data_IF_580698034587
#
_entry.id   IF_580698034587
#
_cell.length_a   1.000
_cell.length_b   1.000
_cell.length_c   1.000
_cell.angle_alpha   90.00
_cell.angle_beta   90.00
_cell.angle_gamma   90.00
#
_symmetry.space_group_name_H-M   'P 1'
#
loop_
_entity.id
_entity.type
_entity.pdbx_description
1 polymer ?
#
# COMPACT_ATOMS: atom_id res chain seq x y z
N UNK A 1 29.15 -15.83 -29.22
CA UNK A 1 27.36 -16.02 -29.18
C UNK A 1 26.44 -15.33 -28.66
N UNK A 2 25.74 -14.66 -29.42
CA UNK A 2 25.17 -13.71 -28.72
C UNK A 2 24.06 -14.01 -27.60
N UNK A 3 23.75 -13.40 -26.62
CA UNK A 3 22.82 -12.96 -25.91
C UNK A 3 22.41 -11.23 -25.62
N UNK A 4 20.81 -11.44 -25.86
CA UNK A 4 20.24 -10.11 -26.03
C UNK A 4 20.28 -8.84 -24.65
N UNK A 5 19.59 -7.90 -24.39
CA UNK A 5 19.71 -7.13 -23.58
C UNK A 5 19.00 -7.34 -22.29
N UNK A 6 19.23 -6.17 -20.81
CA UNK A 6 18.23 -6.06 -19.91
C UNK A 6 18.03 -4.62 -19.41
N UNK A 7 17.94 -3.55 -19.58
CA UNK A 7 16.27 -3.22 -19.53
C UNK A 7 15.92 -4.02 -18.07
N UNK A 8 16.79 -2.88 -17.07
CA UNK A 8 15.98 -2.65 -15.49
C UNK A 8 15.43 -1.83 -15.38
N UNK A 9 13.93 -1.64 -15.90
CA UNK A 9 13.31 -0.49 -15.38
C UNK A 9 13.27 -0.48 -13.89
N UNK A 10 13.58 0.82 -13.42
CA UNK A 10 13.55 1.61 -11.67
C UNK A 10 12.42 1.42 -11.09
N UNK A 11 11.28 0.29 -11.08
CA UNK A 11 10.74 0.59 -10.56
C UNK A 11 10.28 1.57 -8.94
N UNK A 12 10.56 2.54 -8.93
CA UNK A 12 9.47 3.37 -7.98
C UNK A 12 8.45 2.63 -7.68
N UNK A 13 8.49 2.12 -6.04
CA UNK A 13 6.92 2.09 -5.71
C UNK A 13 7.03 3.20 -4.56
N UNK A 14 5.93 3.87 -5.15
CA UNK A 14 5.31 4.86 -4.17
C UNK A 14 4.37 4.20 -3.74
N UNK A 15 4.76 3.88 -2.44
CA UNK A 15 3.87 3.63 -1.56
C UNK A 15 2.71 4.67 -1.16
N UNK A 16 1.41 4.95 -2.07
CA UNK A 16 0.54 6.06 -1.55
C UNK A 16 -0.10 5.30 -0.32
N UNK A 17 0.25 6.35 0.56
CA UNK A 17 -0.64 6.41 2.11
C UNK A 17 -1.95 7.13 1.54
N UNK A 18 -2.90 6.47 1.34
CA UNK A 18 -4.47 6.63 1.43
C UNK A 18 -5.18 7.25 2.43
N UNK A 19 -5.48 8.59 3.08
CA UNK A 19 -5.86 8.55 4.24
C UNK A 19 -7.60 9.27 3.93
N UNK A 20 -8.36 8.33 3.78
CA UNK A 20 -9.73 8.48 3.79
C UNK A 20 -10.58 9.82 4.18
N UNK A 21 -10.07 10.64 4.94
CA UNK A 21 -10.58 11.76 6.22
C UNK A 21 -11.05 13.00 5.67
N UNK A 22 -11.58 13.29 4.19
CA UNK A 22 -11.88 14.28 4.18
C UNK A 22 -13.07 13.88 2.95
N UNK A 23 -13.96 14.72 3.24
CA UNK A 23 -15.20 15.30 2.25
C UNK A 23 -14.99 15.73 1.32
N UNK A 24 -15.57 15.32 0.02
CA UNK A 24 -15.03 16.00 -1.30
C UNK A 24 -16.19 17.64 -1.88
N UNK A 25 -15.08 18.55 -1.48
CA UNK A 25 -16.01 19.51 -1.79
C UNK A 25 -15.68 20.20 -3.42
N UNK A 26 -16.53 19.76 -4.28
CA UNK A 26 -16.33 20.07 -5.41
C UNK A 26 -16.50 21.74 -5.78
N UNK A 27 -15.69 21.77 -6.45
CA UNK A 27 -14.78 23.02 -7.27
C UNK A 27 -13.97 22.73 -8.60
N UNK A 28 -14.89 22.87 -9.20
CA UNK A 28 -14.19 22.76 -10.84
C UNK A 28 -13.51 23.83 -11.34
N UNK A 29 -12.99 24.74 -10.79
CA UNK A 29 -11.97 25.94 -11.36
C UNK A 29 -10.36 25.75 -11.51
N UNK A 30 -9.74 24.67 -10.47
CA UNK A 30 -8.17 24.95 -10.64
C UNK A 30 -7.21 23.97 -11.56
N UNK A 31 -8.23 23.92 -12.88
CA UNK A 31 -7.31 23.09 -13.68
C UNK A 31 -6.61 23.75 -14.80
N UNK A 32 -6.35 24.97 -14.93
CA UNK A 32 -6.03 25.81 -15.63
C UNK A 32 -4.37 26.70 -15.04
N UNK A 33 -3.89 26.68 -13.86
CA UNK A 33 -2.66 27.31 -13.92
C UNK A 33 -1.86 26.16 -13.25
N UNK A 34 -1.81 25.12 -13.29
CA UNK A 34 -0.33 24.18 -12.97
C UNK A 34 0.53 23.20 -14.08
N UNK A 35 -0.08 24.29 -15.39
CA UNK A 35 0.78 23.61 -16.48
C UNK A 35 2.33 24.52 -17.12
N UNK A 36 2.37 25.72 -15.76
CA UNK A 36 3.60 26.50 -16.61
C UNK A 36 4.48 26.61 -15.41
N UNK A 37 4.71 25.58 -14.34
CA UNK A 37 6.34 25.70 -13.49
C UNK A 37 6.94 24.32 -13.55
N UNK A 38 6.15 23.28 -14.15
CA UNK A 38 7.28 22.03 -14.35
C UNK A 38 7.64 22.30 -15.32
N UNK A 39 7.62 22.48 -16.38
CA UNK A 39 9.45 22.94 -17.30
C UNK A 39 10.71 23.73 -17.17
N UNK A 40 10.66 24.74 -15.73
CA UNK A 40 11.77 25.01 -15.37
C UNK A 40 12.60 24.49 -14.27
N UNK A 41 11.89 23.26 -13.63
CA UNK A 41 12.76 22.66 -13.00
C UNK A 41 13.96 21.85 -13.75
N UNK A 42 13.48 21.22 -14.69
CA UNK A 42 14.21 19.53 -15.09
C UNK A 42 15.41 20.01 -16.29
N UNK A 43 15.58 21.64 -16.68
CA UNK A 43 17.19 21.79 -17.26
C UNK A 43 17.66 21.93 -15.87
N UNK A 44 17.64 22.10 -14.62
CA UNK A 44 18.27 23.08 -14.07
C UNK A 44 19.67 21.05 -13.17
N UNK A 45 18.74 20.09 -13.48
CA UNK A 45 19.59 18.67 -12.65
C UNK A 45 20.39 18.30 -14.12
N UNK A 46 20.59 18.71 -15.03
CA UNK A 46 21.33 17.81 -16.06
C UNK A 46 22.75 18.32 -16.25
N UNK A 47 22.88 19.68 -15.35
CA UNK A 47 24.44 20.49 -15.78
C UNK A 47 25.67 20.16 -14.12
N UNK A 48 24.94 19.48 -13.31
CA UNK A 48 25.82 18.55 -12.42
C UNK A 48 25.52 17.39 -12.39
N UNK A 49 26.25 16.14 -13.24
CA UNK A 49 27.48 16.47 -13.70
C UNK A 49 28.64 15.78 -12.67
N UNK A 50 28.65 14.55 -12.10
CA UNK A 50 29.03 13.83 -11.54
C UNK A 50 29.15 11.93 -11.55
N UNK A 51 29.74 11.62 -12.94
CA UNK A 51 29.98 10.02 -12.61
C UNK A 51 31.52 9.84 -11.45
N UNK A 52 31.04 9.23 -11.38
CA UNK A 52 32.50 8.72 -10.02
C UNK A 52 32.12 6.93 -9.81
N UNK A 53 33.22 6.56 -10.71
CA UNK A 53 34.24 5.15 -11.21
C UNK A 53 33.92 4.14 -9.79
N UNK A 54 33.82 2.94 -10.04
CA UNK A 54 34.73 2.08 -9.07
C UNK A 54 34.18 1.58 -7.34
N UNK A 55 32.96 0.80 -7.46
CA UNK A 55 33.52 -0.28 -6.62
C UNK A 55 33.54 -1.28 -7.06
N UNK A 56 34.57 -2.08 -7.23
CA UNK A 56 34.64 -3.53 -7.09
C UNK A 56 33.97 -4.62 -6.07
N UNK A 57 33.06 -5.20 -5.72
CA UNK A 57 32.18 -5.47 -4.71
C UNK A 57 33.02 -7.08 -4.91
N UNK A 58 33.98 -7.05 -3.81
CA UNK A 58 34.70 -8.27 -3.78
C UNK A 58 33.43 -9.95 -2.81
N UNK A 59 33.31 -10.51 -3.64
CA UNK A 59 32.22 -12.06 -3.07
C UNK A 59 33.01 -11.77 -1.64
N UNK A 60 32.12 -12.30 -1.22
CA UNK A 60 31.77 -12.63 0.80
C UNK A 60 31.26 -14.08 0.29
N UNK A 61 32.53 -15.25 0.96
CA UNK A 61 32.70 -16.13 1.44
C UNK A 61 31.91 -16.17 3.06
N UNK A 62 30.72 -16.95 2.74
CA UNK A 62 29.83 -17.93 3.88
C UNK A 62 31.00 -18.32 4.88
N UNK A 63 31.47 -17.57 5.81
CA UNK A 63 31.89 -18.13 6.90
C UNK A 63 31.17 -18.06 8.35
N UNK A 64 30.46 -19.10 8.76
CA UNK A 64 29.99 -18.93 9.99
C UNK A 64 30.84 -19.10 11.08
N UNK A 65 30.66 -17.11 11.73
CA UNK A 65 31.26 -17.30 12.83
C UNK A 65 30.32 -16.40 13.48
N UNK A 66 29.19 -16.22 14.99
CA UNK A 66 28.39 -15.66 15.48
C UNK A 66 28.70 -14.19 15.66
N UNK A 67 28.41 -13.27 15.26
CA UNK A 67 28.77 -11.61 15.19
C UNK A 67 27.50 -11.27 15.52
N UNK A 68 27.21 -10.80 16.64
CA UNK A 68 26.10 -10.04 17.30
C UNK A 68 25.86 -8.73 16.85
N UNK A 69 25.09 -8.47 15.69
CA UNK A 69 24.86 -7.34 15.29
C UNK A 69 23.73 -6.74 16.27
N UNK A 70 24.16 -5.70 16.69
CA UNK A 70 23.42 -4.95 17.55
C UNK A 70 22.31 -3.87 16.56
N UNK A 71 21.28 -4.81 15.91
CA UNK A 71 20.41 -4.03 15.07
C UNK A 71 19.71 -2.77 16.43
N UNK A 72 20.06 -1.82 15.29
CA UNK A 72 19.01 -0.21 15.56
C UNK A 72 17.88 -0.59 16.19
N UNK A 73 17.34 -0.78 17.60
CA UNK A 73 16.08 -1.15 18.29
C UNK A 73 15.18 -1.03 17.12
N UNK A 74 14.13 -2.49 16.66
CA UNK A 74 13.44 -2.06 16.13
C UNK A 74 12.23 -1.85 16.59
N UNK A 75 11.28 -0.73 16.02
CA UNK A 75 10.02 -0.11 16.36
C UNK A 75 9.01 -1.37 16.68
N UNK A 76 8.72 -1.48 18.14
CA UNK A 76 8.41 -2.82 18.58
C UNK A 76 7.01 -2.50 17.70
N UNK A 77 6.88 -3.82 16.79
CA UNK A 77 5.70 -4.15 16.19
C UNK A 77 4.74 -4.17 16.80
N UNK A 78 3.58 -3.16 16.68
CA UNK A 78 2.83 -2.24 17.53
C UNK A 78 1.91 -3.95 17.29
N UNK A 79 1.47 -4.86 18.55
CA UNK A 79 0.50 -6.09 18.61
C UNK A 79 -0.89 -5.45 17.90
N UNK A 80 -0.68 -5.90 16.44
CA UNK A 80 -2.24 -5.62 15.61
C UNK A 80 -2.35 -7.36 15.88
N UNK A 81 -3.79 -7.23 16.74
CA UNK A 81 -4.92 -8.41 17.19
C UNK A 81 -5.66 -8.29 15.38
N UNK A 82 -5.80 -9.16 14.60
CA UNK A 82 -7.30 -8.73 13.79
C UNK A 82 -8.08 -10.19 13.82
N UNK A 83 -9.56 -9.90 14.00
CA UNK A 83 -10.61 -10.71 13.65
C UNK A 83 -11.03 -10.88 12.47
N UNK A 84 -11.71 -11.66 11.77
CA UNK A 84 -12.75 -11.72 10.52
C UNK A 84 -13.40 -12.72 10.59
N UNK A 85 -14.76 -12.37 11.14
CA UNK A 85 -16.23 -12.97 11.17
C UNK A 85 -16.11 -13.90 10.72
N UNK A 86 -16.30 -13.79 8.75
CA UNK A 86 -16.52 -14.64 7.59
C UNK A 86 -15.83 -15.31 7.09
N UNK A 87 -14.37 -14.85 7.39
CA UNK A 87 -12.95 -15.85 7.38
C UNK A 87 -12.25 -14.93 5.52
N UNK A 88 -12.69 -13.75 5.94
CA UNK A 88 -11.54 -13.17 4.96
C UNK A 88 -12.02 -12.09 3.65
N UNK A 89 -12.53 -12.65 2.80
CA UNK A 89 -12.96 -12.32 1.33
C UNK A 89 -14.27 -12.79 0.67
N UNK A 90 -15.29 -12.53 1.92
CA UNK A 90 -16.49 -13.85 1.26
C UNK A 90 -18.01 -12.90 1.01
N UNK A 91 -17.88 -12.06 0.09
CA UNK A 91 -18.89 -11.20 -0.27
C UNK A 91 -20.22 -11.79 -0.37
N UNK A 92 -20.35 -12.92 -0.01
CA UNK A 92 -21.90 -13.72 0.29
C UNK A 92 -22.35 -14.08 1.67
N UNK A 93 -21.97 -13.38 2.60
CA UNK A 93 -21.64 -13.62 4.16
C UNK A 93 -21.20 -12.01 4.46
N UNK A 94 -22.19 -11.90 5.46
CA UNK A 94 -21.84 -10.25 6.11
C UNK A 94 -21.25 -10.82 7.22
N UNK A 95 -20.01 -10.07 7.14
CA UNK A 95 -18.72 -10.22 7.82
C UNK A 95 -18.97 -8.99 9.04
N UNK A 96 -17.94 -8.94 10.25
CA UNK A 96 -17.28 -8.21 11.05
C UNK A 96 -16.28 -7.95 11.59
N UNK A 97 -14.94 -7.15 10.86
CA UNK A 97 -13.65 -7.19 11.58
C UNK A 97 -13.30 -6.27 12.66
N UNK A 98 -12.42 -7.35 13.39
CA UNK A 98 -12.75 -6.21 14.64
C UNK A 98 -10.80 -6.56 14.80
N UNK A 99 -10.33 -5.68 15.46
CA UNK A 99 -8.42 -4.67 15.32
C UNK A 99 -8.42 -4.23 16.40
N UNK A 100 -7.23 -4.94 17.20
CA UNK A 100 -6.67 -4.15 18.49
C UNK A 100 -5.76 -3.64 18.09
N UNK A 101 -5.58 -2.48 18.59
CA UNK A 101 -4.27 -1.84 18.02
C UNK A 101 -3.60 -1.27 19.08
N UNK A 102 -2.70 -1.73 19.82
CA UNK A 102 -2.45 -1.35 21.21
C UNK A 102 -3.33 -1.18 22.62
N UNK A 103 -4.34 -1.87 22.47
CA UNK A 103 -5.44 -1.91 23.46
C UNK A 103 -6.77 -1.23 22.91
N UNK A 104 -6.49 -0.44 21.92
CA UNK A 104 -7.67 -0.24 21.29
C UNK A 104 -8.26 -0.63 20.04
N UNK A 105 -9.39 -0.81 20.48
CA UNK A 105 -10.12 -1.73 19.72
C UNK A 105 -10.96 -0.95 18.52
N UNK A 106 -11.15 -1.47 17.51
CA UNK A 106 -11.25 -0.58 15.77
C UNK A 106 -12.44 -1.70 15.35
N UNK A 107 -13.61 -1.44 15.35
CA UNK A 107 -14.64 -2.53 14.69
C UNK A 107 -15.47 -2.03 13.20
N UNK A 108 -15.11 -2.50 12.29
CA UNK A 108 -15.71 -1.95 10.43
C UNK A 108 -16.90 -4.03 10.30
N UNK A 109 -17.48 -2.69 9.68
CA UNK A 109 -18.63 -4.16 9.44
C UNK A 109 -19.05 -3.92 7.60
N UNK A 110 -19.15 -4.84 7.16
CA UNK A 110 -19.35 -5.29 5.85
C UNK A 110 -20.38 -4.15 5.13
N UNK A 111 -20.67 -3.34 4.29
CA UNK A 111 -21.61 -2.78 3.89
C UNK A 111 -21.62 -2.61 2.02
N UNK A 112 -22.87 -2.26 2.20
CA UNK A 112 -23.21 -1.94 0.58
C UNK A 112 -22.57 -0.43 -0.04
N UNK A 113 -21.82 -0.83 -0.62
CA UNK A 113 -21.12 0.72 -1.15
C UNK A 113 -22.13 1.16 -2.10
N UNK A 114 -23.04 0.23 -3.16
CA UNK A 114 -24.34 1.10 -3.69
C UNK A 114 -25.01 -0.70 -3.87
N UNK A 115 -25.92 -0.58 -5.05
CA UNK A 115 -26.97 -1.47 -5.09
C UNK A 115 -26.32 -2.19 -5.98
N UNK A 116 -25.06 -2.67 -6.43
CA UNK A 116 -24.17 -3.77 -6.91
C UNK A 116 -22.77 -4.01 -6.47
N UNK A 117 -22.63 -3.28 -5.35
CA UNK A 117 -21.13 -3.45 -5.01
C UNK A 117 -21.20 -3.45 -3.30
N UNK A 118 -19.78 -4.28 -3.11
CA UNK A 118 -20.14 -4.48 -1.46
C UNK A 118 -18.99 -4.05 -1.04
N UNK A 119 -19.06 -3.23 0.07
CA UNK A 119 -17.42 -2.79 0.59
C UNK A 119 -17.31 -4.01 1.83
N UNK A 120 -15.88 -4.72 1.45
CA UNK A 120 -15.87 -5.52 2.14
C UNK A 120 -14.36 -5.42 3.31
N UNK A 121 -14.72 -5.81 4.34
CA UNK A 121 -13.17 -5.64 5.39
C UNK A 121 -12.33 -6.52 6.02
N UNK A 122 -11.27 -7.01 5.57
CA UNK A 122 -10.74 -8.15 5.86
C UNK A 122 -9.55 -7.70 6.78
N UNK A 123 -8.96 -8.78 7.19
CA UNK A 123 -7.68 -8.78 7.91
C UNK A 123 -6.51 -9.07 7.51
N UNK A 124 -5.40 -8.64 7.71
CA UNK A 124 -3.88 -8.79 6.95
C UNK A 124 -3.06 -8.46 7.69
N UNK A 125 -1.69 -9.61 7.32
CA UNK A 125 -0.44 -9.55 8.88
C UNK A 125 -0.31 -8.50 8.91
N UNK A 126 -0.67 -7.21 8.96
CA UNK A 126 0.17 -6.07 9.54
C UNK A 126 -0.87 -4.55 9.89
N UNK A 127 -1.81 -5.27 9.95
CA UNK A 127 -3.72 -4.88 9.94
C UNK A 127 -5.01 -5.05 9.25
N UNK A 128 -5.42 -4.18 8.67
CA UNK A 128 -6.94 -4.40 7.76
C UNK A 128 -6.65 -3.98 6.72
N UNK A 129 -7.93 -4.10 5.56
CA UNK A 129 -7.87 -3.36 4.37
C UNK A 129 -9.10 -3.09 4.01
N UNK A 130 -10.01 -2.88 3.37
CA UNK A 130 -10.67 -2.53 2.57
C UNK A 130 -11.03 -2.75 1.20
N UNK A 131 -12.14 -3.55 0.58
CA UNK A 131 -11.92 -4.01 -0.93
C UNK A 131 -13.57 -3.98 -1.52
N UNK A 132 -13.80 -3.16 -2.85
CA UNK A 132 -14.66 -3.27 -3.37
C UNK A 132 -15.22 -4.80 -4.19
N UNK A 133 -16.08 -5.30 -3.81
CA UNK A 133 -16.22 -6.24 -4.71
C UNK A 133 -17.84 -6.46 -5.10
N UNK A 134 -17.81 -6.67 -6.56
CA UNK A 134 -19.01 -6.52 -7.61
C UNK A 134 -20.04 -7.61 -7.04
N UNK A 135 -21.00 -7.46 -7.00
CA UNK A 135 -22.19 -8.16 -6.60
C UNK A 135 -23.02 -8.75 -7.55
N UNK A 136 -23.03 -9.75 -8.55
CA UNK A 136 -24.22 -10.36 -9.79
C UNK A 136 -25.38 -9.54 -10.02
N UNK A 137 -26.15 -9.93 -8.61
CA UNK A 137 -27.72 -9.91 -8.53
C UNK A 137 -27.87 -8.63 -7.52
N UNK A 138 -27.20 -7.95 -7.11
CA UNK A 138 -27.21 -6.93 -6.36
C UNK A 138 -26.71 -7.11 -4.94
N UNK A 139 -26.49 -6.08 -4.24
CA UNK A 139 -26.46 -6.15 -2.61
C UNK A 139 -27.30 -6.07 -1.48
N UNK A 140 -27.23 -6.48 -0.41
CA UNK A 140 -28.22 -6.26 0.69
C UNK A 140 -27.86 -6.90 2.01
N UNK A 141 -27.56 -5.31 2.78
CA UNK A 141 -27.16 -5.47 4.00
C UNK A 141 -26.25 -5.81 4.14
N UNK A 142 -25.07 -5.80 3.28
CA UNK A 142 -23.55 -5.66 3.27
C UNK A 142 -23.04 -7.29 2.71
N UNK A 143 -24.15 -7.50 2.43
CA UNK A 143 -23.67 -8.94 1.32
C UNK A 143 -23.96 -8.91 0.25
N UNK A 144 -24.01 -9.69 -0.88
CA UNK A 144 -24.39 -10.39 -2.05
C UNK A 144 -25.20 -11.03 -2.19
N UNK A 145 -26.21 -11.27 -3.30
CA UNK A 145 -27.42 -11.76 -2.84
C UNK A 145 -27.06 -13.05 -4.25
#
# INVERSE_FOLDING_TARGET
>A
MRFWPCDMVAGFMMVKYYNPAKPFYSNLHYHLLMKSVVGILAVALLLLGGCSEGITGKAVTSGSSEKAIILKPAIRAANIICEDSDGGQNREKKGKLYVNVAGRTITETDVCEDSRSVREYLCQPNGYTSTILECEKGCLAGKCI
#
